data_IF_160399127973
#
_entry.id   IF_160399127973
#
_cell.length_a   1.000
_cell.length_b   1.000
_cell.length_c   1.000
_cell.angle_alpha   90.00
_cell.angle_beta   90.00
_cell.angle_gamma   90.00
#
_symmetry.space_group_name_H-M   'P 1'
#
loop_
_entity.id
_entity.type
_entity.pdbx_description
1 polymer ?
#
# COMPACT_ATOMS: atom_id res chain seq x y z
N UNK A 1 -2.07 26.42 -15.78
CA UNK A 1 -2.49 25.48 -15.03
C UNK A 1 -2.73 26.45 -13.78
N UNK A 2 -3.84 25.57 -12.78
CA UNK A 2 -3.92 26.17 -11.77
C UNK A 2 -3.38 25.88 -10.52
N UNK A 3 -2.40 26.61 -9.81
CA UNK A 3 -1.90 25.94 -9.12
C UNK A 3 -2.82 25.61 -7.60
N UNK A 4 -2.90 24.26 -7.49
CA UNK A 4 -3.99 23.98 -6.51
C UNK A 4 -3.41 23.75 -4.94
N UNK A 5 -2.22 24.37 -5.05
CA UNK A 5 -1.37 23.96 -3.94
C UNK A 5 -1.32 25.39 -3.17
N UNK A 6 -1.78 26.42 -4.06
CA UNK A 6 -1.61 27.96 -3.75
C UNK A 6 -3.34 28.43 -3.10
N UNK A 7 -2.78 28.37 -1.69
CA UNK A 7 -3.91 28.60 -0.38
C UNK A 7 -5.03 30.11 -0.94
N UNK A 8 -4.52 30.93 -1.60
CA UNK A 8 -5.23 31.81 -2.02
C UNK A 8 -5.97 31.36 -3.11
N UNK A 9 -5.80 30.22 -4.46
CA UNK A 9 -6.32 29.90 -5.09
C UNK A 9 -7.56 29.00 -4.77
N UNK A 10 -6.96 28.04 -3.69
CA UNK A 10 -7.70 26.90 -3.48
C UNK A 10 -9.22 27.21 -2.55
N UNK A 11 -8.70 28.26 -1.43
CA UNK A 11 -9.79 28.28 -0.43
C UNK A 11 -11.00 29.09 -1.89
N UNK A 12 -10.82 29.82 -2.38
CA UNK A 12 -12.26 30.42 -2.88
C UNK A 12 -12.74 29.66 -4.06
N UNK A 13 -11.73 28.88 -4.49
CA UNK A 13 -12.40 27.77 -4.91
C UNK A 13 -12.70 26.71 -4.84
N UNK A 14 -12.79 25.91 -3.63
CA UNK A 14 -13.47 25.03 -2.57
C UNK A 14 -15.01 25.75 -2.31
N UNK A 15 -14.77 26.85 -1.98
CA UNK A 15 -15.74 27.90 -1.46
C UNK A 15 -17.06 28.31 -2.42
N UNK A 16 -16.74 28.37 -3.81
CA UNK A 16 -17.67 28.80 -5.19
C UNK A 16 -17.97 27.42 -5.20
N UNK A 17 -17.74 26.14 -5.31
CA UNK A 17 -18.24 25.02 -5.30
C UNK A 17 -19.06 24.39 -3.90
N UNK A 18 -19.19 25.22 -3.00
CA UNK A 18 -19.97 24.67 -2.06
C UNK A 18 -19.16 23.48 -1.18
N UNK A 19 -17.85 23.35 -1.46
CA UNK A 19 -16.69 22.11 -0.63
C UNK A 19 -16.29 22.99 0.85
N UNK A 20 -16.69 22.09 1.51
CA UNK A 20 -16.44 22.65 3.18
C UNK A 20 -15.12 21.47 3.38
N UNK A 21 -14.18 21.63 3.51
CA UNK A 21 -13.08 20.94 4.24
C UNK A 21 -13.43 20.08 5.44
N UNK A 22 -13.62 19.14 5.84
CA UNK A 22 -13.62 18.03 6.36
C UNK A 22 -12.77 17.07 7.27
N UNK A 23 -12.51 17.67 8.35
CA UNK A 23 -11.85 16.57 9.05
C UNK A 23 -12.10 15.40 9.63
N UNK A 24 -13.33 14.77 9.29
CA UNK A 24 -14.16 13.98 9.56
C UNK A 24 -13.77 12.83 8.69
N UNK A 25 -13.67 13.41 7.43
CA UNK A 25 -13.40 12.49 6.03
C UNK A 25 -12.23 12.14 6.04
N UNK A 26 -11.01 12.44 6.37
CA UNK A 26 -9.96 12.58 6.52
C UNK A 26 -8.96 12.93 5.43
N UNK A 27 -9.75 14.03 5.51
CA UNK A 27 -9.20 14.76 3.77
C UNK A 27 -7.82 15.72 4.38
N UNK A 28 -6.89 15.68 3.56
CA UNK A 28 -5.57 16.57 3.91
C UNK A 28 -5.40 17.21 3.04
N UNK A 29 -5.61 18.27 2.06
CA UNK A 29 -4.98 18.61 1.19
C UNK A 29 -3.73 19.18 0.80
N UNK A 30 -3.07 18.81 -0.22
CA UNK A 30 -1.17 19.17 -0.50
C UNK A 30 -1.41 20.34 -1.08
N UNK A 31 -0.80 21.97 0.09
CA UNK A 31 -0.55 23.24 -0.54
C UNK A 31 0.91 23.38 -0.35
N UNK A 32 1.79 22.70 -0.32
CA UNK A 32 3.19 22.60 -0.80
C UNK A 32 3.55 21.99 -1.99
N UNK A 33 3.55 22.79 -3.44
CA UNK A 33 4.09 22.49 -4.59
C UNK A 33 5.21 21.39 -5.00
N UNK A 34 5.98 21.19 -4.27
CA UNK A 34 6.81 20.25 -4.16
C UNK A 34 6.78 19.20 -3.87
N UNK A 35 5.68 18.91 -3.56
CA UNK A 35 5.41 17.44 -2.77
C UNK A 35 4.80 16.99 -3.62
N UNK A 36 3.96 16.85 -4.11
CA UNK A 36 3.38 16.31 -5.45
C UNK A 36 4.47 15.82 -6.78
N UNK A 37 4.90 17.11 -7.06
CA UNK A 37 6.02 17.46 -7.81
C UNK A 37 7.41 15.71 -7.53
N UNK A 38 7.63 16.00 -6.29
CA UNK A 38 8.64 15.34 -5.31
C UNK A 38 8.13 13.64 -5.83
N UNK A 39 6.66 13.72 -5.93
CA UNK A 39 6.17 11.76 -5.46
C UNK A 39 6.34 11.37 -7.08
N UNK A 40 5.93 12.10 -8.45
CA UNK A 40 5.91 12.16 -9.80
C UNK A 40 7.10 11.93 -9.99
N UNK A 41 8.39 12.65 -9.53
CA UNK A 41 9.21 12.39 -10.02
C UNK A 41 10.43 11.16 -9.55
N UNK A 42 10.40 11.08 -7.90
CA UNK A 42 10.93 10.18 -7.56
C UNK A 42 10.02 8.47 -8.05
N UNK A 43 8.76 8.62 -7.92
CA UNK A 43 8.11 7.87 -8.86
C UNK A 43 8.92 6.92 -10.35
N UNK A 44 9.48 7.69 -10.63
CA UNK A 44 10.05 7.26 -11.93
C UNK A 44 9.09 7.52 -12.97
N UNK A 45 7.69 8.58 -13.14
CA UNK A 45 7.08 8.58 -13.88
C UNK A 45 7.21 9.22 -15.47
N UNK A 46 6.81 8.69 -16.31
CA UNK A 46 7.42 8.77 -17.77
C UNK A 46 6.44 8.81 -18.59
N UNK A 47 6.87 8.87 -19.80
CA UNK A 47 5.71 8.82 -21.03
C UNK A 47 5.49 7.55 -21.35
N UNK A 48 5.81 6.64 -20.84
CA UNK A 48 5.78 5.03 -21.16
C UNK A 48 4.69 4.48 -19.69
N UNK A 49 4.59 5.53 -18.68
CA UNK A 49 4.02 5.21 -17.66
C UNK A 49 2.64 5.45 -17.90
N UNK A 50 1.69 4.22 -17.49
CA UNK A 50 -0.12 4.11 -17.31
C UNK A 50 -0.02 4.08 -15.83
N UNK A 51 -0.69 5.27 -15.44
CA UNK A 51 -0.82 5.75 -14.09
C UNK A 51 -2.22 5.49 -13.18
N UNK A 52 -2.26 4.79 -12.21
CA UNK A 52 -3.57 4.34 -11.58
C UNK A 52 -3.28 5.12 -10.09
N UNK A 53 -4.27 6.48 -10.39
CA UNK A 53 -4.16 7.41 -9.15
C UNK A 53 -5.27 6.87 -8.43
N UNK A 54 -5.20 6.87 -7.07
CA UNK A 54 -6.46 6.71 -5.77
C UNK A 54 -5.85 7.62 -4.92
N UNK A 55 -7.51 8.20 -5.26
CA UNK A 55 -7.81 9.64 -4.39
C UNK A 55 -7.03 10.92 -4.88
N UNK A 56 -7.65 11.29 -5.82
CA UNK A 56 -7.30 13.01 -6.82
C UNK A 56 -7.51 13.91 -6.10
N UNK A 57 -8.45 13.97 -5.17
CA UNK A 57 -8.59 15.28 -4.38
C UNK A 57 -9.17 16.12 -4.95
N UNK A 58 -8.31 17.30 -4.95
CA UNK A 58 -8.79 18.38 -6.00
C UNK A 58 -7.41 18.54 -6.74
N UNK A 59 -6.61 17.46 -7.07
CA UNK A 59 -5.87 17.33 -8.11
C UNK A 59 -4.77 17.87 -8.39
N UNK A 60 -3.74 18.03 -7.19
CA UNK A 60 -2.56 18.43 -6.78
C UNK A 60 -1.48 17.65 -7.61
N UNK A 61 -1.48 15.78 -7.09
CA UNK A 61 -0.62 14.61 -7.86
C UNK A 61 -1.09 14.55 -9.10
N UNK A 62 -2.51 14.27 -9.44
CA UNK A 62 -3.08 14.01 -10.82
C UNK A 62 -2.27 15.29 -11.82
N UNK A 63 -1.86 16.54 -11.76
CA UNK A 63 -1.33 17.70 -12.29
C UNK A 63 -0.17 17.15 -12.80
N UNK A 64 0.88 16.85 -11.53
CA UNK A 64 1.76 16.39 -12.02
C UNK A 64 2.05 14.79 -12.49
N UNK A 65 1.34 14.01 -12.20
CA UNK A 65 1.14 13.06 -13.28
C UNK A 65 0.95 13.21 -14.55
N UNK A 66 0.04 13.48 -14.40
CA UNK A 66 -0.32 14.28 -16.21
C UNK A 66 0.55 14.82 -17.36
N UNK A 67 1.30 15.79 -16.22
CA UNK A 67 2.44 15.97 -17.41
C UNK A 67 3.91 15.19 -17.26
N UNK A 68 3.52 14.36 -16.87
CA UNK A 68 4.72 13.13 -17.21
C UNK A 68 4.18 11.58 -17.80
N UNK A 69 2.72 11.89 -17.59
CA UNK A 69 2.38 9.74 -17.82
C UNK A 69 2.24 10.08 -19.39
N UNK A 70 2.00 8.68 -19.80
CA UNK A 70 1.70 8.58 -21.05
C UNK A 70 0.22 8.32 -20.86
N UNK A 71 -0.20 8.09 -19.83
CA UNK A 71 -1.93 8.01 -19.50
C UNK A 71 -2.05 8.08 -18.14
N UNK A 72 -3.24 8.39 -17.55
CA UNK A 72 -3.46 8.87 -16.08
C UNK A 72 -4.86 8.02 -15.66
N UNK A 73 -5.31 7.46 -14.90
CA UNK A 73 -6.65 7.17 -14.37
C UNK A 73 -6.55 7.22 -13.23
N UNK A 74 -7.40 8.11 -12.61
CA UNK A 74 -7.58 8.89 -11.46
C UNK A 74 -8.84 7.65 -11.06
N UNK A 75 -9.11 7.17 -9.57
CA UNK A 75 -10.52 6.64 -8.79
C UNK A 75 -10.60 7.42 -7.78
N UNK A 76 -11.94 7.95 -7.66
CA UNK A 76 -12.36 9.15 -6.78
C UNK A 76 -13.62 8.61 -6.27
N UNK A 77 -14.29 8.74 -5.40
CA UNK A 77 -15.14 8.11 -4.08
C UNK A 77 -16.26 9.39 -3.83
N UNK A 78 -15.36 10.63 -4.10
CA UNK A 78 -16.64 11.49 -3.39
C UNK A 78 -16.84 12.59 -4.82
N UNK A 79 -17.94 12.07 -5.12
CA UNK A 79 -18.46 12.66 -6.50
C UNK A 79 -18.86 14.36 -6.25
N UNK A 80 -18.71 14.91 -5.27
CA UNK A 80 -18.64 16.33 -4.99
C UNK A 80 -17.24 17.12 -5.28
N UNK A 81 -16.18 16.13 -5.86
CA UNK A 81 -14.78 16.75 -6.32
C UNK A 81 -14.94 17.21 -7.90
N UNK A 82 -16.44 15.98 -8.24
CA UNK A 82 -16.56 16.73 -9.58
C UNK A 82 -16.23 17.99 -10.41
N UNK A 83 -16.70 18.94 -9.61
CA UNK A 83 -16.79 20.71 -10.40
C UNK A 83 -15.23 21.19 -10.07
N UNK A 84 -14.61 20.45 -9.13
CA UNK A 84 -13.56 21.09 -8.71
C UNK A 84 -12.62 20.39 -9.96
N UNK A 85 -12.36 18.91 -9.91
CA UNK A 85 -11.58 18.66 -10.60
C UNK A 85 -11.67 18.69 -12.40
N UNK A 86 -12.76 18.80 -12.94
CA UNK A 86 -13.02 19.99 -14.02
C UNK A 86 -12.63 21.19 -14.28
N UNK A 87 -12.39 21.35 -13.30
CA UNK A 87 -11.70 22.89 -13.31
C UNK A 87 -9.94 22.66 -12.89
N UNK A 88 -9.06 21.91 -12.38
CA UNK A 88 -8.20 22.19 -12.02
C UNK A 88 -7.41 20.68 -13.07
N UNK A 89 -8.18 19.58 -13.16
CA UNK A 89 -7.26 19.14 -14.26
C UNK A 89 -8.02 18.56 -15.30
N UNK A 90 -8.92 18.73 -15.68
CA UNK A 90 -9.98 18.72 -16.64
C UNK A 90 -9.66 18.89 -18.49
N UNK A 91 -8.41 19.75 -18.60
CA UNK A 91 -7.74 20.26 -20.34
C UNK A 91 -6.60 19.03 -20.25
N UNK A 92 -6.44 17.91 -19.31
CA UNK A 92 -5.22 17.36 -19.61
C UNK A 92 -6.04 15.84 -20.38
N UNK A 93 -5.44 16.20 -21.65
CA UNK A 93 -6.17 14.54 -22.61
C UNK A 93 -5.83 12.99 -22.66
N UNK A 94 -4.51 12.85 -21.63
CA UNK A 94 -4.41 11.72 -20.91
C UNK A 94 -5.11 11.66 -19.79
N UNK A 95 -5.65 12.48 -19.12
CA UNK A 95 -6.38 11.41 -17.88
C UNK A 95 -7.36 11.22 -18.04
N UNK A 96 -8.02 9.90 -17.43
CA UNK A 96 -9.58 10.19 -16.95
C UNK A 96 -9.98 9.67 -15.59
N UNK A 97 -11.22 10.24 -15.19
CA UNK A 97 -11.33 10.22 -13.84
C UNK A 97 -12.46 8.97 -14.22
N UNK A 98 -12.42 7.77 -13.15
CA UNK A 98 -13.53 6.93 -12.46
C UNK A 98 -14.34 7.04 -11.19
N UNK A 99 -15.36 7.31 -10.81
CA UNK A 99 -16.29 7.57 -10.12
C UNK A 99 -16.56 6.23 -9.17
N UNK A 100 -16.52 6.28 -7.77
CA UNK A 100 -16.61 5.04 -7.08
C UNK A 100 -15.34 4.48 -6.34
N UNK A 101 -15.75 3.44 -5.58
CA UNK A 101 -14.81 2.42 -4.82
C UNK A 101 -13.21 1.81 -5.65
N UNK A 102 -12.20 2.40 -5.03
CA UNK A 102 -11.32 1.22 -5.57
C UNK A 102 -11.39 -0.32 -4.87
N UNK A 103 -11.60 -0.25 -3.59
CA UNK A 103 -12.00 -1.60 -3.31
C UNK A 103 -12.98 -2.32 -4.12
N UNK A 104 -13.67 -1.81 -4.66
CA UNK A 104 -14.53 -2.26 -5.41
C UNK A 104 -14.93 -2.97 -7.15
N UNK A 105 -13.22 -1.98 -7.18
CA UNK A 105 -12.97 -2.64 -8.85
C UNK A 105 -12.28 -3.89 -9.07
N UNK A 106 -12.43 -4.12 -10.30
CA UNK A 106 -10.98 -5.42 -10.29
C UNK A 106 -9.66 -4.50 -11.12
N UNK A 107 -8.83 -4.44 -10.09
CA UNK A 107 -8.14 -3.78 -10.87
C UNK A 107 -7.31 -4.20 -11.57
N UNK A 108 -6.64 -5.46 -11.84
CA UNK A 108 -5.93 -5.99 -12.56
C UNK A 108 -7.12 -5.56 -14.60
N UNK A 109 -8.01 -5.91 -14.41
CA UNK A 109 -8.92 -5.70 -15.80
C UNK A 109 -8.96 -4.27 -15.87
N UNK A 110 -9.14 -3.61 -15.30
CA UNK A 110 -9.32 -1.78 -14.78
C UNK A 110 -7.40 -1.55 -16.18
N UNK A 111 -6.48 -1.45 -15.07
CA UNK A 111 -5.15 -1.81 -15.70
C UNK A 111 -5.01 -2.17 -17.08
N UNK A 112 -5.49 -3.31 -17.26
CA UNK A 112 -5.42 -3.86 -18.39
C UNK A 112 -6.04 -3.26 -19.58
N UNK A 113 -7.01 -2.50 -19.32
CA UNK A 113 -8.28 -1.47 -20.26
C UNK A 113 -7.74 -0.50 -20.70
N UNK A 114 -7.24 0.10 -19.49
CA UNK A 114 -6.98 1.48 -19.70
C UNK A 114 -5.38 1.86 -19.80
N UNK A 115 -4.47 1.27 -19.94
CA UNK A 115 -3.24 1.28 -20.23
C UNK A 115 -2.50 0.59 -21.31
N UNK A 116 -3.34 -0.44 -21.45
CA UNK A 116 -3.16 -1.17 -22.88
C UNK A 116 -1.16 -1.59 -22.54
N UNK A 117 -0.54 -1.42 -23.36
CA UNK A 117 1.25 -1.47 -23.27
C UNK A 117 2.06 -0.97 -22.33
N UNK A 118 1.30 0.76 -22.21
CA UNK A 118 1.47 1.51 -20.88
C UNK A 118 2.39 0.57 -19.84
N UNK A 119 3.64 1.02 -19.27
CA UNK A 119 3.71 0.19 -17.87
C UNK A 119 3.09 0.95 -16.67
N UNK A 120 2.48 0.13 -16.04
CA UNK A 120 1.57 0.11 -15.19
C UNK A 120 2.23 0.68 -13.69
N UNK A 121 1.50 1.66 -13.19
CA UNK A 121 2.10 2.00 -12.24
C UNK A 121 0.69 2.50 -11.08
N UNK A 122 1.09 2.65 -10.06
CA UNK A 122 0.17 3.11 -9.05
C UNK A 122 0.53 4.29 -8.10
N UNK A 123 0.15 5.72 -7.90
CA UNK A 123 0.27 6.69 -7.45
C UNK A 123 -0.72 7.25 -6.49
N UNK A 124 -0.45 7.27 -4.97
CA UNK A 124 -1.57 7.84 -4.11
C UNK A 124 -1.20 8.42 -3.22
N UNK A 125 -1.77 9.90 -2.52
CA UNK A 125 -1.81 10.32 -1.52
C UNK A 125 -3.09 9.83 -0.47
N UNK A 126 -2.71 8.62 0.25
CA UNK A 126 -3.93 8.05 0.37
C UNK A 126 -4.40 8.63 2.26
N UNK A 127 -5.56 8.38 2.41
CA UNK A 127 -6.33 8.70 3.24
C UNK A 127 -5.83 7.59 4.64
N UNK A 128 -5.38 8.28 5.20
CA UNK A 128 -5.04 7.33 6.34
C UNK A 128 -5.94 6.60 7.23
N UNK A 129 -7.32 6.21 7.00
CA UNK A 129 -7.32 5.31 7.56
C UNK A 129 -8.01 4.00 6.61
N UNK A 130 -8.04 3.92 5.56
CA UNK A 130 -7.74 3.20 4.54
C UNK A 130 -6.40 2.87 3.97
N UNK A 131 -5.55 3.54 4.25
CA UNK A 131 -3.87 3.11 3.71
C UNK A 131 -4.17 1.33 3.39
N UNK A 132 -3.99 0.67 4.81
CA UNK A 132 -3.98 -0.89 4.51
C UNK A 132 -4.94 -1.71 3.79
N UNK A 133 -5.69 -1.18 3.70
CA UNK A 133 -7.02 -2.11 2.91
C UNK A 133 -6.36 -1.47 1.07
N UNK A 134 -6.30 -0.35 1.11
CA UNK A 134 -5.47 0.07 -0.40
C UNK A 134 -4.53 -0.95 -1.06
N UNK A 135 -3.59 -0.28 -0.04
CA UNK A 135 -1.93 -1.32 -0.20
C UNK A 135 -2.39 -2.97 -0.53
N UNK A 136 -3.17 -3.55 0.53
CA UNK A 136 -3.38 -4.65 0.08
C UNK A 136 -3.88 -4.80 -1.45
N UNK A 137 -5.06 -4.39 -1.40
CA UNK A 137 -5.72 -4.55 -2.81
C UNK A 137 -4.46 -4.09 -3.61
N UNK A 138 -3.77 -3.05 -4.29
CA UNK A 138 -3.16 -2.93 -5.29
C UNK A 138 -1.75 -4.39 -5.41
N UNK A 139 -1.17 -4.24 -4.24
CA UNK A 139 -0.51 -5.54 -4.00
C UNK A 139 -0.44 -6.93 -4.32
N UNK A 140 -1.96 -7.70 -4.15
CA UNK A 140 -2.40 -8.56 -4.24
C UNK A 140 -3.03 -8.36 -6.01
N UNK A 141 -3.03 -7.30 -6.39
CA UNK A 141 -3.54 -6.86 -8.17
C UNK A 141 -2.14 -7.50 -8.70
N UNK A 142 -1.11 -7.77 -8.64
CA UNK A 142 0.18 -8.03 -9.17
C UNK A 142 0.27 -7.52 -10.48
N UNK A 143 -0.27 -6.53 -10.92
CA UNK A 143 -0.14 -6.26 -12.41
C UNK A 143 0.81 -4.60 -12.46
N UNK A 144 1.22 -4.03 -11.42
CA UNK A 144 1.99 -3.02 -10.99
C UNK A 144 3.55 -3.32 -10.83
N UNK A 145 4.00 -2.04 -11.42
CA UNK A 145 5.49 -2.55 -11.71
C UNK A 145 6.44 -1.52 -10.24
N UNK A 146 5.39 -0.44 -10.07
CA UNK A 146 5.81 -0.19 -8.36
C UNK A 146 4.30 0.68 -8.25
N UNK A 147 4.45 0.37 -7.00
CA UNK A 147 3.17 1.26 -6.26
C UNK A 147 3.59 2.73 -4.84
N UNK A 148 4.03 3.79 -5.75
CA UNK A 148 4.03 4.49 -5.09
C UNK A 148 3.20 5.48 -3.79
N UNK A 149 3.14 5.79 -2.67
CA UNK A 149 2.32 6.34 -1.70
C UNK A 149 2.37 7.05 -1.10
N UNK A 150 2.13 8.19 -0.82
CA UNK A 150 2.58 9.06 0.49
C UNK A 150 1.02 8.41 1.88
N UNK A 151 1.89 8.12 2.89
CA UNK A 151 1.42 7.46 4.17
C UNK A 151 2.03 7.98 5.40
N UNK A 152 1.34 8.10 6.31
CA UNK A 152 1.61 7.97 7.69
C UNK A 152 2.97 7.66 7.74
N UNK A 153 4.03 8.90 8.31
CA UNK A 153 5.31 8.25 8.73
C UNK A 153 5.71 6.61 9.48
N UNK A 154 4.79 6.59 10.20
CA UNK A 154 4.52 5.24 11.06
C UNK A 154 4.72 4.11 9.99
N UNK A 155 3.61 4.68 9.46
CA UNK A 155 2.82 3.67 8.52
C UNK A 155 4.14 2.96 7.15
N UNK A 156 4.81 4.12 6.90
CA UNK A 156 5.84 3.38 6.09
C UNK A 156 7.05 3.32 6.36
N UNK A 157 7.47 3.36 7.56
CA UNK A 157 8.45 2.94 8.74
C UNK A 157 8.00 1.44 8.92
N UNK A 158 7.02 0.96 9.20
CA UNK A 158 6.47 -0.33 9.78
C UNK A 158 6.81 -0.92 8.41
N UNK A 159 6.50 -0.47 7.37
CA UNK A 159 6.70 -1.23 5.78
C UNK A 159 8.01 -1.93 5.37
N UNK A 160 8.49 -0.90 5.64
CA UNK A 160 9.91 -0.94 5.76
C UNK A 160 10.82 -1.63 6.96
N UNK A 161 9.84 -2.04 7.68
CA UNK A 161 10.97 -2.38 8.71
C UNK A 161 11.48 -3.73 8.94
N UNK A 162 12.74 -3.90 9.38
CA UNK A 162 13.91 -5.43 9.05
C UNK A 162 12.98 -6.19 10.88
N UNK A 163 13.31 -7.39 10.61
CA UNK A 163 12.48 -8.74 11.52
C UNK A 163 13.87 -8.53 12.87
N UNK A 164 12.72 -8.38 13.98
CA UNK A 164 13.14 -8.32 15.53
C UNK A 164 13.36 -7.07 15.47
N UNK A 165 12.72 -6.13 15.05
CA UNK A 165 12.19 -4.46 15.33
C UNK A 165 11.29 -4.19 15.63
N UNK A 166 11.10 -3.26 16.40
CA UNK A 166 9.87 -2.60 17.46
C UNK A 166 8.32 -2.71 16.26
N UNK A 167 8.73 -2.20 15.07
CA UNK A 167 7.41 -1.58 13.56
C UNK A 167 7.64 -2.91 13.11
N UNK A 168 7.97 -3.84 12.89
CA UNK A 168 8.27 -5.46 12.35
C UNK A 168 6.93 -6.15 12.95
N UNK A 169 6.12 -6.18 11.35
CA UNK A 169 4.47 -6.96 11.44
C UNK A 169 3.96 -7.63 10.61
N UNK A 170 2.67 -8.55 10.96
CA UNK A 170 2.17 -9.10 9.85
C UNK A 170 1.94 -8.40 8.76
N UNK A 171 1.96 -6.91 8.51
CA UNK A 171 1.70 -6.64 7.41
C UNK A 171 3.04 -6.02 6.47
N UNK A 172 4.05 -6.04 7.29
CA UNK A 172 5.63 -5.87 7.25
C UNK A 172 5.78 -7.07 5.80
N UNK A 173 5.35 -8.09 6.89
CA UNK A 173 5.95 -9.28 6.08
C UNK A 173 5.33 -9.16 4.89
N UNK A 174 3.68 -8.71 4.94
CA UNK A 174 2.94 -8.96 3.71
C UNK A 174 3.44 -8.01 2.38
N UNK A 175 3.43 -6.62 3.02
CA UNK A 175 4.08 -5.62 1.93
C UNK A 175 5.36 -6.07 1.27
N UNK A 176 6.19 -6.99 1.70
CA UNK A 176 7.85 -7.17 1.64
C UNK A 176 7.61 -8.29 0.93
N UNK A 177 6.61 -9.65 1.05
CA UNK A 177 6.21 -10.50 0.39
C UNK A 177 6.07 -10.20 -1.30
N UNK A 178 5.40 -8.84 -2.02
CA UNK A 178 5.12 -8.60 -2.64
C UNK A 178 5.79 -7.78 -3.60
N UNK A 179 6.88 -6.60 -2.39
CA UNK A 179 6.92 -5.45 -3.37
C UNK A 179 8.85 -5.65 -2.71
N UNK A 180 9.79 -4.78 -2.92
CA UNK A 180 10.69 -4.09 -2.17
C UNK A 180 10.71 -2.74 -1.49
N UNK A 181 10.25 -2.49 -0.37
CA UNK A 181 10.03 -0.97 0.21
C UNK A 181 11.48 -0.06 -0.05
N UNK A 182 11.16 1.25 -0.58
CA UNK A 182 11.95 2.02 -0.93
C UNK A 182 11.23 3.70 0.22
N UNK A 183 12.21 4.26 0.82
CA UNK A 183 11.44 4.89 1.49
C UNK A 183 11.81 6.67 0.63
N UNK A 184 11.06 7.22 0.18
CA UNK A 184 11.95 8.30 -0.47
C UNK A 184 12.20 9.59 0.31
N UNK A 185 11.12 10.30 0.54
CA UNK A 185 11.14 11.23 1.89
C UNK A 185 9.79 11.53 2.77
N UNK A 186 10.21 12.34 3.49
CA UNK A 186 9.55 12.44 4.85
C UNK A 186 8.67 14.13 4.31
N UNK A 187 7.17 13.81 4.37
CA UNK A 187 6.52 15.21 3.92
C UNK A 187 5.66 15.63 5.23
N UNK A 188 6.16 17.31 5.86
CA UNK A 188 5.96 17.74 7.44
C UNK A 188 4.38 17.83 7.29
N UNK A 189 3.68 17.84 8.23
CA UNK A 189 2.60 18.53 8.37
C UNK A 189 1.80 19.77 7.92
N UNK A 190 2.75 20.49 8.14
CA UNK A 190 2.59 21.68 7.28
C UNK A 190 2.48 21.95 5.82
N UNK A 191 2.53 21.24 5.04
CA UNK A 191 2.66 20.63 3.94
C UNK A 191 0.93 20.86 3.87
N UNK A 192 0.17 20.69 4.60
CA UNK A 192 -1.10 19.93 4.36
C UNK A 192 -1.96 20.96 4.82
N UNK A 193 -3.24 21.14 4.33
CA UNK A 193 -4.55 21.85 4.70
C UNK A 193 -5.93 21.03 5.16
N UNK A 194 -6.84 20.86 5.76
CA UNK A 194 -6.26 20.84 7.00
C UNK A 194 -4.65 20.20 7.58
N UNK A 195 -4.13 21.06 8.62
CA UNK A 195 -2.60 20.25 8.91
C UNK A 195 -3.14 18.87 9.98
N UNK A 196 -2.52 18.07 9.16
CA UNK A 196 -2.51 16.69 9.98
C UNK A 196 -1.86 16.65 11.48
N UNK A 197 -2.21 15.75 12.49
CA UNK A 197 -1.17 15.67 13.67
C UNK A 197 0.17 15.11 13.50
N UNK A 198 0.35 14.16 12.29
CA UNK A 198 1.41 13.46 12.41
C UNK A 198 2.05 14.03 11.21
N UNK A 199 3.49 13.52 11.07
CA UNK A 199 4.29 13.82 9.77
C UNK A 199 3.62 12.79 8.62
N UNK A 200 3.25 12.82 7.34
CA UNK A 200 3.44 11.91 6.49
C UNK A 200 5.27 11.21 5.84
N UNK A 201 5.01 10.22 5.43
CA UNK A 201 6.10 9.77 4.02
C UNK A 201 5.99 9.27 3.43
N UNK A 202 6.42 9.12 2.07
CA UNK A 202 6.69 8.92 0.71
C UNK A 202 7.20 7.61 0.67
N UNK A 203 6.49 6.64 0.40
CA UNK A 203 7.26 5.11 -0.36
C UNK A 203 6.90 4.64 -1.17
N UNK A 204 7.74 4.19 -2.17
CA UNK A 204 7.73 3.11 -3.50
C UNK A 204 7.72 1.49 -2.82
N UNK A 205 6.92 1.27 -3.50
CA UNK A 205 6.83 -0.58 -2.97
C UNK A 205 7.19 -0.73 -4.67
N UNK A 206 8.44 -1.21 -5.15
CA UNK A 206 8.66 -1.97 -6.20
C UNK A 206 8.59 -3.60 -6.22
N UNK A 207 7.28 -4.14 -7.02
CA UNK A 207 6.45 -5.28 -7.06
C UNK A 207 7.45 -6.04 -7.78
N UNK A 208 7.68 -7.46 -7.09
CA UNK A 208 8.26 -8.53 -7.13
C UNK A 208 7.72 -9.23 -8.78
N UNK A 209 8.24 -9.57 -9.79
CA UNK A 209 7.69 -10.23 -10.76
C UNK A 209 8.10 -11.50 -10.54
N UNK A 210 9.37 -11.80 -9.65
CA UNK A 210 9.36 -13.47 -9.72
C UNK A 210 9.90 -13.60 -7.64
N UNK A 211 9.08 -13.93 -7.23
CA UNK A 211 9.32 -14.61 -5.58
C UNK A 211 10.57 -15.50 -5.43
N UNK A 212 11.36 -14.84 -4.45
CA UNK A 212 12.43 -16.22 -4.95
C UNK A 212 12.47 -16.95 -3.40
N UNK A 213 11.18 -17.15 -3.09
CA UNK A 213 11.18 -17.97 -2.01
C UNK A 213 10.26 -19.18 -2.91
N UNK A 214 10.27 -20.54 -2.29
CA UNK A 214 9.86 -21.77 -2.18
C UNK A 214 8.42 -21.80 -1.22
N UNK A 215 7.03 -21.55 -1.65
CA UNK A 215 6.31 -21.46 -0.96
C UNK A 215 5.12 -22.52 -1.27
N UNK A 216 4.83 -23.42 -0.88
CA UNK A 216 3.72 -24.95 -1.32
C UNK A 216 2.33 -24.34 -1.29
N UNK A 217 1.95 -23.25 -0.32
CA UNK A 217 0.45 -23.03 -0.29
C UNK A 217 0.58 -21.47 0.76
N UNK A 218 0.49 -20.06 0.01
CA UNK A 218 0.26 -19.15 -0.03
C UNK A 218 -0.81 -18.99 1.15
N UNK A 219 -1.79 -19.03 1.46
CA UNK A 219 -2.79 -19.27 2.35
C UNK A 219 -2.23 -19.72 4.11
N UNK A 220 -1.52 -20.71 3.54
CA UNK A 220 -1.10 -21.46 4.96
C UNK A 220 0.16 -20.81 5.16
N UNK A 221 1.04 -20.31 4.47
CA UNK A 221 2.60 -18.97 4.73
C UNK A 221 1.46 -17.83 5.44
N UNK A 222 0.41 -16.87 4.86
CA UNK A 222 0.05 -15.98 5.84
C UNK A 222 -0.79 -16.08 7.13
N UNK A 223 -1.53 -17.48 6.74
CA UNK A 223 -1.94 -17.66 8.12
C UNK A 223 -0.80 -18.11 9.17
N UNK A 224 0.28 -18.69 8.77
CA UNK A 224 1.05 -18.75 10.10
C UNK A 224 1.77 -16.93 10.17
N UNK A 225 2.11 -16.50 9.67
CA UNK A 225 2.33 -15.30 9.64
C UNK A 225 1.34 -14.42 10.52
N UNK A 226 0.01 -14.17 10.36
CA UNK A 226 -1.20 -13.70 10.85
C UNK A 226 -0.92 -14.36 12.67
N UNK A 227 -0.98 -15.67 12.87
CA UNK A 227 -0.90 -16.50 13.68
C UNK A 227 0.34 -16.59 14.80
N UNK A 228 1.60 -15.72 13.87
CA UNK A 228 2.79 -15.58 15.07
C UNK A 228 2.35 -14.04 15.76
N UNK A 229 2.21 -13.02 14.63
CA UNK A 229 2.35 -11.77 15.08
C UNK A 229 0.64 -11.59 16.24
N UNK A 230 -0.38 -12.52 15.76
CA UNK A 230 -1.07 -12.85 16.80
C UNK A 230 -0.58 -12.53 18.62
N UNK A 231 0.27 -13.63 18.93
CA UNK A 231 0.71 -13.30 19.79
C UNK A 231 2.18 -12.81 19.74
N UNK A 232 2.77 -11.69 19.65
CA UNK A 232 4.00 -11.28 19.22
C UNK A 232 5.06 -11.31 20.32
N UNK A 233 4.51 -11.24 21.63
CA UNK A 233 5.87 -11.68 22.87
C UNK A 233 6.00 -13.05 23.03
N UNK A 234 4.97 -13.90 22.95
CA UNK A 234 5.31 -15.11 23.24
C UNK A 234 5.82 -16.01 22.04
N UNK A 235 6.21 -17.96 22.55
CA UNK A 235 7.32 -18.01 21.81
C UNK A 235 6.47 -18.32 20.07
N UNK A 236 6.66 -18.75 19.74
CA UNK A 236 6.23 -19.13 17.81
C UNK A 236 5.19 -20.28 18.09
N UNK A 237 5.11 -21.26 19.16
CA UNK A 237 4.89 -22.49 19.37
C UNK A 237 3.14 -21.94 19.35
N UNK A 238 3.10 -20.59 20.50
CA UNK A 238 1.70 -20.46 21.26
C UNK A 238 0.74 -19.70 19.90
N UNK A 239 1.72 -18.87 19.26
CA UNK A 239 0.74 -18.84 17.77
C UNK A 239 0.78 -19.48 16.77
N UNK A 240 1.20 -20.43 16.20
CA UNK A 240 1.38 -21.42 15.96
C UNK A 240 0.07 -22.19 16.21
N UNK A 241 -0.41 -22.94 17.08
CA UNK A 241 -1.38 -23.69 18.09
C UNK A 241 -2.01 -23.24 18.13
N UNK A 242 -2.49 -22.29 17.86
CA UNK A 242 -3.46 -20.71 18.31
C UNK A 242 -4.04 -20.64 16.62
N UNK A 243 -3.14 -20.37 16.14
CA UNK A 243 -3.58 -20.27 14.57
C UNK A 243 -4.01 -21.59 13.65
N UNK A 244 -3.38 -22.16 14.25
CA UNK A 244 -3.79 -23.86 13.60
C UNK A 244 -3.66 -25.05 14.88
N UNK A 245 -5.71 -25.23 15.14
CA UNK A 245 -5.85 -25.89 15.90
C UNK A 245 -5.05 -27.47 16.06
N UNK A 246 -5.49 -27.59 14.40
CA UNK A 246 -5.26 -29.53 14.49
C UNK A 246 -4.06 -29.84 14.64
N UNK A 247 -2.83 -28.84 14.62
CA UNK A 247 -1.70 -29.23 15.56
C UNK A 247 -1.35 -29.95 16.73
N UNK A 248 -2.31 -28.67 17.61
CA UNK A 248 -2.10 -28.68 18.95
C UNK A 248 -0.65 -28.01 18.96
N UNK A 249 0.01 -27.97 20.17
CA UNK A 249 1.13 -27.78 20.80
C UNK A 249 2.03 -28.31 20.37
N UNK A 250 2.05 -29.58 20.23
CA UNK A 250 3.35 -30.74 20.18
C UNK A 250 3.50 -30.55 18.95
N UNK A 251 2.18 -30.77 17.86
CA UNK A 251 2.43 -30.25 16.47
C UNK A 251 3.24 -29.00 15.76
N UNK A 252 2.51 -27.76 16.57
CA UNK A 252 3.08 -26.73 16.41
C UNK A 252 4.75 -26.68 16.45
N UNK A 253 5.06 -27.47 17.90
CA UNK A 253 6.47 -27.22 18.35
C UNK A 253 8.02 -28.12 17.23
N UNK A 254 6.95 -29.33 16.82
CA UNK A 254 7.42 -30.37 15.79
C UNK A 254 7.69 -29.62 14.61
N UNK A 255 7.05 -28.78 13.88
CA UNK A 255 6.92 -27.83 13.28
C UNK A 255 8.11 -27.25 13.02
N UNK A 256 8.41 -26.16 14.06
CA UNK A 256 9.35 -25.19 14.52
C UNK A 256 10.68 -26.15 14.26
N UNK A 257 10.48 -27.51 15.26
CA UNK A 257 12.14 -28.07 14.87
C UNK A 257 12.27 -28.80 13.28
N UNK A 258 11.16 -29.24 13.24
CA UNK A 258 11.67 -29.57 11.48
C UNK A 258 12.32 -28.53 10.36
N UNK A 259 11.46 -27.15 10.90
CA UNK A 259 12.34 -25.90 9.94
C UNK A 259 13.88 -25.34 10.24
N UNK A 260 14.42 -26.12 11.65
CA UNK A 260 15.29 -25.70 12.25
C UNK A 260 15.70 -24.61 12.61
N UNK A 261 14.27 -24.36 13.65
CA UNK A 261 14.09 -23.25 14.86
C UNK A 261 14.56 -23.63 16.06
N UNK A 262 14.79 -22.98 16.84
CA UNK A 262 14.86 -23.48 18.38
C UNK A 262 13.65 -23.20 19.23
N UNK A 263 13.29 -23.67 19.89
CA UNK A 263 11.82 -24.08 20.73
C UNK A 263 11.45 -22.58 21.12
N UNK A 264 12.22 -22.13 21.48
CA UNK A 264 12.06 -20.59 22.36
C UNK A 264 11.90 -19.21 20.95
N UNK A 265 11.88 -19.70 19.83
CA UNK A 265 11.84 -18.35 18.60
C UNK A 265 10.51 -17.56 18.76
N UNK A 266 10.66 -16.77 18.62
CA UNK A 266 9.53 -15.63 18.77
C UNK A 266 9.48 -15.44 16.86
N UNK A 267 8.15 -15.04 16.36
CA UNK A 267 7.78 -14.74 14.87
C UNK A 267 8.13 -13.73 15.02
N UNK A 268 8.22 -12.87 15.43
CA UNK A 268 9.01 -11.20 15.06
C UNK A 268 10.01 -11.18 14.60
N UNK A 269 11.08 -12.56 14.83
CA UNK A 269 12.53 -11.94 14.65
C UNK A 269 12.55 -13.07 13.06
N UNK A 270 11.72 -13.42 12.42
CA UNK A 270 11.60 -14.22 11.49
C UNK A 270 11.43 -13.36 10.06
N UNK A 271 12.35 -13.71 8.95
CA UNK A 271 11.50 -13.27 8.01
C UNK A 271 10.97 -13.77 7.16
N UNK A 272 10.86 -14.12 5.95
CA UNK A 272 10.09 -14.16 5.05
C UNK A 272 10.74 -15.88 4.76
N UNK A 273 11.82 -15.89 4.43
CA UNK A 273 12.38 -17.02 4.05
C UNK A 273 12.05 -18.15 5.39
N UNK A 274 12.07 -17.94 6.15
CA UNK A 274 11.99 -18.14 7.85
C UNK A 274 10.53 -18.84 7.74
N UNK A 275 9.35 -17.63 7.69
CA UNK A 275 8.08 -18.05 7.56
C UNK A 275 7.90 -19.02 6.69
N UNK A 276 8.19 -18.98 5.24
CA UNK A 276 8.16 -19.85 3.82
C UNK A 276 9.03 -21.36 4.84
N UNK A 277 9.51 -21.51 5.40
CA UNK A 277 10.05 -23.00 5.60
C UNK A 277 8.97 -23.23 6.66
N UNK A 278 8.49 -22.31 7.36
CA UNK A 278 7.52 -23.13 8.53
C UNK A 278 6.64 -23.29 7.75
N UNK A 279 5.61 -22.84 6.91
CA UNK A 279 4.64 -22.54 6.14
C UNK A 279 4.66 -24.19 5.11
N UNK A 280 5.47 -24.64 4.86
CA UNK A 280 6.31 -25.28 4.19
C UNK A 280 6.04 -27.11 4.93
N UNK A 281 6.83 -26.98 6.00
CA UNK A 281 6.38 -28.12 7.51
C UNK A 281 4.81 -28.46 8.00
N UNK A 282 4.52 -26.82 7.83
CA UNK A 282 2.86 -26.95 7.88
C UNK A 282 2.24 -27.98 6.96
N UNK A 283 2.48 -27.19 5.92
CA UNK A 283 1.45 -28.40 4.40
C UNK A 283 2.37 -29.71 4.72
N UNK A 284 3.34 -30.25 4.81
CA UNK A 284 3.97 -31.69 4.65
C UNK A 284 3.19 -32.56 5.92
N UNK A 285 3.35 -31.44 7.29
CA UNK A 285 2.88 -32.74 7.90
C UNK A 285 1.21 -32.67 8.27
N UNK A 286 0.31 -31.70 7.09
CA UNK A 286 -1.18 -32.04 7.02
C UNK A 286 -1.16 -33.20 6.05
N UNK A 287 -0.69 -33.08 4.86
CA UNK A 287 -0.62 -34.39 4.18
C UNK A 287 -0.25 -35.85 4.63
N UNK A 288 0.93 -35.82 5.70
CA UNK A 288 0.78 -36.50 6.24
C UNK A 288 0.07 -37.52 7.51
N UNK A 289 -1.16 -36.57 7.65
CA UNK A 289 -2.29 -36.84 8.61
C UNK A 289 -3.31 -37.02 7.67
N UNK A 290 -3.13 -37.29 6.47
CA UNK A 290 -4.31 -37.52 5.96
C UNK A 290 -4.13 -39.05 4.78
N UNK A 291 -3.53 -39.15 4.84
CA UNK A 291 -2.46 -40.72 4.83
C UNK A 291 -2.63 -41.51 5.57
#
# INVERSE_FOLDING_TARGET
MIDVCDIQVMKPMLAAHGFHLSKAKGQNFLIAPWVPQSIAEQAGVDETAGVLEIGPGIGPLTQQLCLRAGKVCAVEVDERLKPILDVTVGNFSNLEILWGDVLKQDIPALVKEKFGTLRPMACANLPYYITSPILTALLEAECFQSVTVMVQKEVAQRIAAKPGTPDYSAFTVFCQYYAEPELLFDVPAHCFLPQPKVTSAVITLHTRQKRPWEIADEAVFFRAVRASFAMRRKKLSNGLSSGFPELGKAGAEAVIAAAGFDANVRGETLGIPEFARIANEIVRRREGMRS
#
